data_IF_128401992385
#
_entry.id   IF_128401992385
#
_cell.length_a   1.000
_cell.length_b   1.000
_cell.length_c   1.000
_cell.angle_alpha   90.00
_cell.angle_beta   90.00
_cell.angle_gamma   90.00
#
_symmetry.space_group_name_H-M   'P 1'
#
loop_
_entity.id
_entity.type
_entity.pdbx_description
1 polymer ?
#
# COMPACT_ATOMS: atom_id res chain seq x y z
N UNK A 1 -22.20 -5.33 15.72
CA UNK A 1 -20.98 -4.98 15.35
C UNK A 1 -20.65 -4.72 14.13
N UNK A 2 -20.60 -3.55 14.15
CA UNK A 2 -19.88 -3.26 12.74
C UNK A 2 -19.12 -3.78 12.03
N UNK A 3 -18.89 -3.67 10.92
CA UNK A 3 -17.53 -4.45 10.16
C UNK A 3 -16.39 -3.67 10.01
N UNK A 4 -15.82 -3.41 11.22
CA UNK A 4 -14.59 -2.28 11.56
C UNK A 4 -13.56 -3.07 11.16
N UNK A 5 -12.88 -2.15 9.71
CA UNK A 5 -12.00 -3.07 8.98
C UNK A 5 -10.61 -2.45 9.69
N UNK A 6 -10.40 -1.03 10.20
CA UNK A 6 -8.87 -0.37 10.99
C UNK A 6 -9.72 0.50 11.65
N UNK A 7 -9.35 0.05 13.01
CA UNK A 7 -9.10 1.26 14.27
C UNK A 7 -7.95 2.08 14.59
N UNK A 8 -7.96 3.00 15.07
CA UNK A 8 -6.86 3.74 15.95
C UNK A 8 -7.70 4.85 17.07
N UNK A 9 -6.66 3.96 17.98
CA UNK A 9 -6.94 4.64 19.52
C UNK A 9 -5.92 5.37 19.86
N UNK A 10 -6.03 6.87 20.21
CA UNK A 10 -5.57 7.77 21.17
C UNK A 10 -3.59 7.58 20.48
N UNK A 11 -3.27 7.52 18.97
CA UNK A 11 -2.68 7.19 18.47
C UNK A 11 -1.52 8.47 18.63
N UNK A 12 -0.54 7.76 19.17
CA UNK A 12 0.85 9.23 19.33
C UNK A 12 1.81 8.41 18.16
N UNK A 13 3.04 9.05 17.64
CA UNK A 13 3.99 8.97 16.46
C UNK A 13 5.24 10.42 16.69
N UNK A 14 6.44 9.60 17.03
CA UNK A 14 7.08 10.28 16.68
C UNK A 14 8.25 9.92 15.54
N UNK A 15 8.87 10.85 15.14
CA UNK A 15 10.06 10.64 14.16
C UNK A 15 11.24 11.74 14.93
N UNK A 16 12.60 11.01 15.05
CA UNK A 16 13.79 11.00 15.42
C UNK A 16 13.52 11.68 17.08
N UNK A 17 12.57 11.92 17.87
CA UNK A 17 12.16 12.44 19.12
C UNK A 17 11.12 13.37 18.89
N UNK A 18 10.64 14.14 17.68
CA UNK A 18 9.70 14.59 17.70
C UNK A 18 7.80 14.25 17.34
N UNK A 19 7.91 14.62 18.25
CA UNK A 19 5.99 13.94 18.28
C UNK A 19 5.64 14.68 17.13
N UNK A 20 4.86 14.07 16.06
CA UNK A 20 4.39 14.21 14.64
C UNK A 20 2.82 14.36 14.73
N UNK A 21 2.13 12.80 15.46
CA UNK A 21 0.57 12.60 15.50
C UNK A 21 0.62 12.30 16.88
N UNK A 22 -0.78 13.71 17.48
CA UNK A 22 -0.66 14.08 19.20
C UNK A 22 -1.89 13.53 19.48
N UNK A 23 -2.11 12.54 19.42
CA UNK A 23 -3.57 11.64 20.18
C UNK A 23 -4.75 11.16 19.17
N UNK A 24 -4.65 10.71 17.64
CA UNK A 24 -5.33 10.69 16.88
C UNK A 24 -6.37 9.22 16.64
N UNK A 25 -7.61 9.39 17.16
CA UNK A 25 -8.58 8.45 17.18
C UNK A 25 -9.79 8.55 15.71
N UNK A 26 -9.79 6.87 15.13
CA UNK A 26 -9.99 6.83 13.81
C UNK A 26 -10.67 5.35 13.78
N UNK A 27 -11.69 5.38 13.23
CA UNK A 27 -12.59 4.28 13.01
C UNK A 27 -12.79 3.65 11.61
N UNK A 28 -12.80 2.83 10.69
CA UNK A 28 -12.83 3.13 9.17
C UNK A 28 -13.96 1.23 8.88
N UNK A 29 -15.28 1.41 8.43
CA UNK A 29 -15.51 0.04 8.79
C UNK A 29 -15.66 -0.16 7.07
N UNK A 30 -15.87 -1.06 6.85
CA UNK A 30 -15.77 -2.15 5.33
C UNK A 30 -16.62 -1.38 4.18
N UNK A 31 -15.78 -0.91 3.15
CA UNK A 31 -16.34 0.16 2.32
C UNK A 31 -16.88 1.38 2.50
N UNK A 32 -16.37 1.73 3.48
CA UNK A 32 -16.14 3.37 3.51
C UNK A 32 -15.11 4.02 3.29
N UNK A 33 -15.47 4.95 2.76
CA UNK A 33 -13.94 5.87 2.29
C UNK A 33 -13.70 7.24 3.18
N UNK A 34 -12.88 7.39 4.06
CA UNK A 34 -12.48 8.28 5.03
C UNK A 34 -11.32 9.29 3.88
N UNK A 35 -11.71 10.43 4.35
CA UNK A 35 -10.54 11.59 3.58
C UNK A 35 -10.06 12.24 5.06
N UNK A 36 -8.91 12.02 4.44
CA UNK A 36 -7.72 12.79 6.05
C UNK A 36 -7.33 14.51 4.95
N UNK A 37 -7.95 15.56 5.69
CA UNK A 37 -7.61 16.71 5.42
C UNK A 37 -6.41 17.31 6.78
N UNK A 38 -6.16 18.30 6.08
CA UNK A 38 -5.45 19.45 6.83
C UNK A 38 -4.20 19.87 6.08
N UNK A 39 -3.55 21.01 6.78
CA UNK A 39 -2.09 21.54 6.40
C UNK A 39 -0.76 20.77 6.10
N UNK A 40 -0.06 20.97 5.28
CA UNK A 40 1.24 20.72 5.11
C UNK A 40 1.71 20.36 6.84
N UNK A 41 2.48 19.57 7.00
CA UNK A 41 3.57 19.22 8.02
C UNK A 41 2.19 18.49 9.33
N UNK A 42 0.82 18.58 8.93
CA UNK A 42 -0.30 18.11 10.18
C UNK A 42 -0.23 16.39 10.20
N UNK A 43 1.09 15.25 9.51
CA UNK A 43 1.12 14.00 9.99
C UNK A 43 0.14 13.40 9.22
N UNK A 44 -0.24 13.74 7.93
CA UNK A 44 -1.37 13.01 6.92
C UNK A 44 -0.48 11.77 6.49
N UNK A 45 0.62 11.96 6.04
CA UNK A 45 1.44 11.02 5.27
C UNK A 45 2.17 10.37 6.06
N UNK A 46 2.17 10.68 7.47
CA UNK A 46 3.13 10.11 8.88
C UNK A 46 2.00 8.92 9.07
N UNK A 47 0.93 8.85 9.03
CA UNK A 47 -0.21 8.44 9.65
C UNK A 47 -0.44 7.19 8.57
N UNK A 48 -0.45 7.34 7.23
CA UNK A 48 -0.51 6.19 6.59
C UNK A 48 0.73 5.63 6.26
N UNK A 49 2.04 6.47 6.68
CA UNK A 49 3.48 5.54 6.67
C UNK A 49 3.46 4.49 7.77
N UNK A 50 2.81 4.78 8.86
CA UNK A 50 2.90 4.44 10.14
C UNK A 50 2.10 3.11 10.37
N UNK A 51 0.55 3.43 9.56
CA UNK A 51 -0.63 2.38 9.39
C UNK A 51 0.90 1.08 8.17
N UNK A 52 1.21 1.67 7.25
CA UNK A 52 2.46 0.52 6.62
C UNK A 52 3.39 0.16 7.88
N UNK A 53 3.66 0.39 9.22
CA UNK A 53 4.93 -0.22 9.24
C UNK A 53 6.08 0.35 8.40
N UNK A 54 5.90 1.47 8.67
CA UNK A 54 7.92 1.92 8.03
C UNK A 54 8.62 2.43 9.58
N UNK A 55 9.85 1.99 9.00
CA UNK A 55 10.77 2.06 9.95
C UNK A 55 11.26 3.39 11.05
N UNK A 56 10.77 4.49 9.86
CA UNK A 56 11.37 5.98 10.61
C UNK A 56 10.14 5.92 11.33
N UNK A 57 9.13 5.65 12.10
CA UNK A 57 8.22 6.01 12.32
C UNK A 57 7.76 5.37 13.95
N UNK A 58 7.91 5.85 14.93
CA UNK A 58 8.16 5.12 16.34
C UNK A 58 6.37 5.59 16.87
N UNK A 59 5.99 4.41 16.96
CA UNK A 59 4.08 4.55 17.86
C UNK A 59 4.89 4.90 19.54
N UNK A 60 4.43 5.90 19.91
CA UNK A 60 4.97 6.29 21.46
C UNK A 60 3.65 5.56 22.44
N UNK A 61 2.31 5.81 21.75
CA UNK A 61 1.29 5.54 22.64
C UNK A 61 0.22 5.52 21.55
N UNK A 62 -0.84 4.80 22.60
CA UNK A 62 -2.11 3.93 21.21
C UNK A 62 -1.96 3.03 20.42
N UNK A 63 -2.81 2.91 19.63
CA UNK A 63 -2.94 1.46 19.27
C UNK A 63 -3.59 1.05 18.08
N UNK A 64 -2.70 0.24 17.00
CA UNK A 64 -3.62 0.43 15.58
C UNK A 64 -4.54 -0.90 15.18
N UNK A 65 -5.39 -1.12 15.32
CA UNK A 65 -6.17 -2.48 14.63
C UNK A 65 -6.25 -2.97 13.36
N UNK A 66 -5.94 -3.89 12.61
CA UNK A 66 -6.63 -3.97 11.09
C UNK A 66 -7.22 -5.33 11.24
N UNK A 67 -8.66 -5.28 10.94
CA UNK A 67 -9.34 -6.43 11.28
C UNK A 67 -9.22 -7.75 12.28
N UNK A 68 -9.09 -6.24 13.30
CA UNK A 68 -9.00 -7.28 14.91
C UNK A 68 -7.66 -6.93 15.08
N UNK A 69 -6.96 -7.57 14.01
CA UNK A 69 -5.42 -7.68 14.83
C UNK A 69 -4.47 -6.68 15.15
N UNK A 70 -3.54 -6.88 16.01
CA UNK A 70 -2.64 -4.92 16.48
C UNK A 70 -1.97 -5.28 15.04
N UNK A 71 -1.25 -3.99 14.61
CA UNK A 71 -0.56 -3.51 13.39
C UNK A 71 1.04 -3.99 14.35
N UNK A 72 1.00 -3.30 15.92
CA UNK A 72 2.20 -3.40 15.92
C UNK A 72 3.30 -5.24 15.93
N UNK A 73 1.86 -6.19 16.12
CA UNK A 73 2.18 -7.14 15.76
C UNK A 73 2.20 -8.21 14.72
N UNK A 74 2.34 -7.04 13.50
CA UNK A 74 2.62 -7.49 12.06
C UNK A 74 3.74 -7.23 11.61
N UNK A 75 4.30 -7.83 10.97
CA UNK A 75 5.46 -7.68 9.96
C UNK A 75 5.03 -6.98 8.80
N UNK A 76 5.70 -6.11 7.79
CA UNK A 76 4.92 -4.81 6.83
C UNK A 76 5.03 -5.72 5.99
N UNK A 77 5.34 -7.18 5.50
CA UNK A 77 4.94 -8.15 4.35
C UNK A 77 3.61 -8.58 4.80
N UNK A 78 3.36 -9.25 6.19
CA UNK A 78 1.95 -9.28 6.76
C UNK A 78 0.89 -8.07 6.70
N UNK A 79 1.10 -7.11 7.19
CA UNK A 79 0.00 -6.14 6.38
C UNK A 79 -0.40 -6.33 4.97
N UNK A 80 0.50 -6.37 4.25
CA UNK A 80 0.51 -6.65 2.84
C UNK A 80 -0.29 -7.73 2.12
N UNK A 81 0.23 -8.90 2.90
CA UNK A 81 -0.47 -10.00 2.76
C UNK A 81 -2.32 -10.27 3.30
N UNK A 82 -2.21 -9.20 4.28
CA UNK A 82 -3.60 -9.18 4.96
C UNK A 82 -4.70 -7.99 3.71
N UNK A 83 -3.78 -7.65 2.56
CA UNK A 83 -4.77 -6.85 1.93
C UNK A 83 -4.93 -4.95 2.04
N UNK A 84 -3.66 -5.06 2.63
CA UNK A 84 -3.36 -3.56 2.88
C UNK A 84 -2.48 -3.18 1.61
N UNK A 85 -2.62 -1.88 1.01
CA UNK A 85 -1.92 -1.25 -0.15
C UNK A 85 -1.87 0.00 0.26
N UNK A 86 -0.68 0.90 -0.09
CA UNK A 86 -0.06 1.75 0.14
C UNK A 86 -0.10 2.49 -1.75
N UNK A 87 -0.87 3.11 -1.94
CA UNK A 87 -0.17 4.39 -3.20
C UNK A 87 0.88 5.29 -2.52
N UNK A 88 2.25 5.24 -2.94
CA UNK A 88 3.09 6.31 -3.11
C UNK A 88 2.75 7.64 -3.90
N UNK A 89 2.67 9.06 -2.84
CA UNK A 89 2.89 10.08 -3.63
C UNK A 89 3.87 10.09 -4.80
N UNK A 90 4.90 9.63 -4.45
CA UNK A 90 6.21 9.89 -5.52
C UNK A 90 6.98 8.31 -5.42
N UNK A 91 6.47 7.08 -6.11
CA UNK A 91 6.89 6.08 -6.55
C UNK A 91 8.21 6.25 -6.89
N UNK A 92 9.38 5.53 -6.56
CA UNK A 92 10.63 5.18 -6.50
C UNK A 92 10.91 4.64 -7.81
N UNK A 93 11.24 5.11 -8.04
CA UNK A 93 12.25 4.00 -9.70
C UNK A 93 13.21 2.66 -9.27
N UNK A 94 13.04 1.51 -10.17
CA UNK A 94 13.67 0.09 -9.52
C UNK A 94 14.58 0.01 -11.00
N UNK A 95 15.76 0.56 -11.64
CA UNK A 95 16.66 0.63 -12.81
C UNK A 95 16.70 -1.29 -12.56
N UNK A 96 16.47 -1.58 -14.03
CA UNK A 96 17.06 -3.12 -14.03
C UNK A 96 16.16 -3.79 -13.99
N UNK A 97 14.80 -3.74 -13.36
CA UNK A 97 13.95 -4.35 -12.68
C UNK A 97 12.38 -4.39 -13.83
N UNK A 98 12.10 -5.74 -14.61
CA UNK A 98 11.18 -5.31 -15.54
C UNK A 98 9.96 -5.18 -14.56
N UNK A 99 9.00 -4.33 -15.45
CA UNK A 99 7.56 -4.56 -14.76
C UNK A 99 6.94 -5.77 -14.27
N UNK A 100 6.96 -6.49 -15.53
CA UNK A 100 6.14 -8.06 -15.81
C UNK A 100 6.89 -9.29 -14.56
N UNK A 101 7.99 -8.81 -14.59
CA UNK A 101 8.81 -9.59 -13.12
C UNK A 101 8.70 -8.79 -12.24
N UNK A 102 8.35 -7.77 -12.26
CA UNK A 102 8.10 -7.02 -10.83
C UNK A 102 6.76 -7.58 -10.30
N UNK A 103 5.88 -7.12 -11.48
CA UNK A 103 3.99 -7.57 -10.82
C UNK A 103 4.34 -9.42 -10.12
N UNK A 104 4.75 -10.36 -11.24
CA UNK A 104 4.62 -11.45 -11.04
C UNK A 104 5.32 -11.83 -9.79
N UNK A 105 6.30 -10.98 -9.34
CA UNK A 105 7.34 -11.64 -7.92
C UNK A 105 5.78 -11.37 -6.98
N UNK A 106 5.65 -9.97 -7.23
CA UNK A 106 4.98 -9.26 -6.14
C UNK A 106 3.43 -9.96 -5.99
N UNK A 107 2.87 -10.45 -6.72
CA UNK A 107 1.64 -11.50 -6.78
C UNK A 107 1.91 -12.89 -5.76
N UNK A 108 3.12 -13.59 -6.58
CA UNK A 108 3.44 -14.86 -5.93
C UNK A 108 3.91 -14.49 -4.35
N UNK A 109 4.87 -13.27 -3.90
CA UNK A 109 4.80 -13.17 -2.91
C UNK A 109 3.86 -12.65 -1.53
N UNK A 110 2.61 -11.82 -2.14
CA UNK A 110 1.37 -11.91 -1.27
C UNK A 110 0.58 -12.92 -1.11
N UNK A 111 0.35 -13.50 -2.39
CA UNK A 111 -0.90 -14.70 -2.52
C UNK A 111 -0.78 -16.09 -1.89
N UNK A 112 1.12 -16.22 -1.81
CA UNK A 112 1.63 -17.40 -1.42
C UNK A 112 0.97 -18.59 -1.84
N UNK A 113 0.44 -19.77 -1.81
CA UNK A 113 0.08 -20.58 -2.16
C UNK A 113 -1.13 -20.64 -2.93
N UNK A 114 -1.93 -19.37 -2.87
CA UNK A 114 -3.20 -19.34 -3.38
C UNK A 114 -2.77 -18.33 -4.51
N UNK A 115 -1.43 -17.91 -5.16
CA UNK A 115 -0.28 -17.32 -6.05
C UNK A 115 -1.17 -17.90 -7.76
N UNK A 116 -1.46 -17.44 -8.32
CA UNK A 116 -2.01 -18.21 -9.90
C UNK A 116 -0.85 -18.90 -10.73
N UNK A 117 -1.33 -19.56 -11.54
CA UNK A 117 -0.22 -20.22 -12.70
C UNK A 117 0.14 -19.38 -13.29
N UNK A 118 1.19 -19.06 -13.87
CA UNK A 118 1.55 -18.10 -15.49
C UNK A 118 0.68 -17.51 -16.21
N UNK A 119 -0.47 -18.66 -16.28
CA UNK A 119 -1.06 -18.28 -17.83
C UNK A 119 -2.12 -17.77 -16.80
N UNK A 120 -3.05 -17.78 -15.78
CA UNK A 120 -3.71 -17.18 -15.23
C UNK A 120 -3.45 -16.12 -14.96
N UNK A 121 -2.25 -15.78 -14.37
CA UNK A 121 -1.69 -14.42 -13.92
C UNK A 121 -1.46 -13.23 -15.67
N UNK A 122 -0.94 -14.39 -16.04
CA UNK A 122 -0.81 -13.20 -17.80
C UNK A 122 -2.62 -12.74 -18.55
N UNK A 123 -3.46 -13.92 -17.89
CA UNK A 123 -4.77 -13.64 -18.23
C UNK A 123 -5.38 -12.40 -17.43
N UNK A 124 -5.30 -12.61 -16.05
CA UNK A 124 -5.34 -11.21 -15.21
C UNK A 124 -4.60 -10.09 -15.56
N UNK A 125 -3.91 -9.87 -15.49
CA UNK A 125 -2.93 -8.94 -16.23
C UNK A 125 -2.87 -8.49 -17.03
N UNK A 126 -3.65 -8.82 -18.23
CA UNK A 126 -4.00 -8.46 -19.59
C UNK A 126 -5.30 -8.02 -19.15
N UNK A 127 -6.00 -8.66 -18.91
CA UNK A 127 -7.32 -7.37 -18.35
C UNK A 127 -7.86 -6.48 -16.97
N UNK A 128 -6.82 -6.43 -17.36
CA UNK A 128 -6.42 -5.10 -15.38
C UNK A 128 -5.56 -3.67 -16.57
N UNK A 129 -4.39 -4.61 -17.67
CA UNK A 129 -4.04 -3.58 -18.36
C UNK A 129 -5.06 -2.63 -19.32
N UNK A 130 -5.91 -3.52 -20.18
CA UNK A 130 -6.79 -3.35 -20.78
C UNK A 130 -7.52 -2.58 -20.22
N UNK A 131 -7.92 -2.78 -18.97
CA UNK A 131 -8.91 -1.78 -18.32
C UNK A 131 -8.68 -0.24 -17.75
N UNK A 132 -7.37 -0.52 -17.79
CA UNK A 132 -6.18 0.97 -17.31
C UNK A 132 -5.68 1.48 -18.81
N UNK A 133 -5.90 1.58 -19.92
CA UNK A 133 -5.53 1.42 -21.21
C UNK A 133 -3.99 1.44 -21.01
N UNK A 134 -3.27 0.66 -20.89
CA UNK A 134 -2.02 0.24 -20.67
C UNK A 134 -1.29 -0.48 -22.03
N UNK A 135 -0.61 0.03 -22.73
CA UNK A 135 0.17 -0.94 -23.73
C UNK A 135 1.04 -2.09 -23.04
N UNK A 136 1.09 -3.32 -23.71
CA UNK A 136 1.95 -4.50 -23.36
C UNK A 136 3.44 -4.64 -23.26
N UNK A 137 3.82 -3.35 -24.23
CA UNK A 137 5.18 -2.91 -23.74
C UNK A 137 6.03 -2.21 -22.63
N UNK A 138 4.75 -1.77 -21.75
CA UNK A 138 4.88 -1.62 -20.53
C UNK A 138 5.79 -2.49 -19.35
N UNK A 139 5.66 -3.88 -19.39
CA UNK A 139 5.74 -4.86 -19.35
C UNK A 139 7.29 -5.12 -19.57
N UNK A 140 8.16 -4.63 -20.35
CA UNK A 140 9.51 -4.75 -20.65
C UNK A 140 10.36 -3.51 -20.49
N UNK A 141 9.67 -2.89 -19.75
CA UNK A 141 10.31 -1.45 -19.40
C UNK A 141 10.87 -1.53 -17.43
N UNK A 142 11.52 -0.76 -17.47
CA UNK A 142 11.95 -1.07 -15.80
C UNK A 142 10.75 -0.15 -14.93
N UNK A 143 10.53 -0.30 -13.84
CA UNK A 143 10.12 0.04 -12.83
C UNK A 143 9.54 1.55 -12.67
N UNK A 144 8.61 2.23 -13.37
CA UNK A 144 9.00 3.72 -12.63
C UNK A 144 10.32 4.40 -13.34
N UNK A 145 11.37 3.67 -14.70
CA UNK A 145 12.04 4.34 -14.84
C UNK A 145 12.06 5.13 -15.92
N UNK A 146 11.87 6.38 -16.15
CA UNK A 146 11.69 6.90 -17.36
C UNK A 146 10.07 7.10 -17.27
N UNK A 147 8.85 6.92 -16.69
CA UNK A 147 8.14 7.15 -16.68
C UNK A 147 7.03 8.28 -16.33
N UNK A 148 6.13 8.58 -17.13
CA UNK A 148 5.50 10.14 -16.55
C UNK A 148 4.78 9.89 -15.39
N UNK A 149 4.11 10.45 -14.62
CA UNK A 149 3.60 10.83 -13.45
C UNK A 149 2.20 10.21 -13.77
N UNK A 150 1.20 10.35 -15.13
CA UNK A 150 0.53 9.44 -15.32
C UNK A 150 0.54 7.74 -15.44
N UNK A 151 1.54 7.72 -16.19
CA UNK A 151 2.22 6.43 -16.45
C UNK A 151 2.47 5.51 -15.01
N UNK A 152 3.16 6.09 -13.97
CA UNK A 152 3.37 5.74 -12.65
C UNK A 152 2.26 5.81 -11.98
N UNK A 153 1.26 6.35 -12.17
CA UNK A 153 -0.12 5.75 -10.98
C UNK A 153 -1.00 5.16 -11.81
N UNK A 154 -1.04 4.81 -13.45
CA UNK A 154 -1.55 3.81 -13.90
C UNK A 154 -0.87 2.54 -13.44
N UNK A 155 0.56 2.12 -13.46
CA UNK A 155 1.36 1.07 -12.68
C UNK A 155 1.41 1.16 -10.97
N UNK A 156 0.67 2.26 -10.37
CA UNK A 156 0.63 1.65 -9.05
C UNK A 156 -1.18 1.35 -9.17
N UNK A 157 -1.94 1.63 -9.72
CA UNK A 157 -3.64 0.96 -9.58
C UNK A 157 -3.17 -0.70 -10.18
N UNK A 158 -2.92 -0.71 -11.04
CA UNK A 158 -2.31 -2.01 -11.38
C UNK A 158 -1.63 -2.92 -10.90
N UNK A 159 -1.13 -2.79 -9.95
CA UNK A 159 -0.34 -3.19 -8.61
C UNK A 159 -1.63 -3.60 -7.86
N UNK A 160 -2.68 -2.62 -7.07
CA UNK A 160 -3.52 -2.49 -6.46
C UNK A 160 -4.51 -3.57 -7.08
N UNK A 161 -4.66 -3.62 -8.39
CA UNK A 161 -5.52 -4.28 -8.59
C UNK A 161 -5.48 -5.84 -8.53
N UNK A 162 -3.93 -5.91 -8.53
CA UNK A 162 -3.24 -7.49 -8.51
C UNK A 162 -2.81 -7.84 -7.44
N UNK A 163 -3.13 -7.25 -6.14
CA UNK A 163 -2.23 -7.53 -4.95
C UNK A 163 -3.24 -8.01 -4.43
#
# INVERSE_FOLDING_TARGET
MGDEVLAIHDLHVSVEGNEIIKGISLSINLGEVHVIMGRNGAGKSTLANVIMGHPAYEVTSGNITYNGKDLDEMEVFERARAGMFLSFQYPSSIPGVQVGTFLRKSVTAVRGESAPSAREFRKELKSHMEALDMDKSFLSRYVNDGFSGGEKKRLEILQMLLL
#
